data_IF_320232038024
#
_entry.id   IF_320232038024
#
_cell.length_a   1.000
_cell.length_b   1.000
_cell.length_c   1.000
_cell.angle_alpha   90.00
_cell.angle_beta   90.00
_cell.angle_gamma   90.00
#
_symmetry.space_group_name_H-M   'P 1'
#
loop_
_entity.id
_entity.type
_entity.pdbx_description
1 polymer ?
#
# COMPACT_ATOMS: atom_id res chain seq x y z
N UNK A 1 -8.06 -39.60 43.01
CA UNK A 1 -7.57 -39.97 42.03
C UNK A 1 -7.83 -40.02 40.52
N UNK A 2 -8.98 -40.44 40.59
CA UNK A 2 -10.06 -40.91 39.47
C UNK A 2 -9.90 -39.64 38.24
N UNK A 3 -10.24 -38.03 39.15
CA UNK A 3 -10.38 -36.86 38.36
C UNK A 3 -9.25 -36.65 37.07
N UNK A 4 -7.51 -36.93 38.01
CA UNK A 4 -6.66 -37.06 36.99
C UNK A 4 -6.11 -38.09 36.17
N UNK A 5 -6.26 -38.67 36.51
CA UNK A 5 -6.17 -39.90 35.59
C UNK A 5 -7.08 -39.87 34.13
N UNK A 6 -8.45 -39.44 34.49
CA UNK A 6 -8.90 -39.11 33.36
C UNK A 6 -8.66 -37.88 32.24
N UNK A 7 -7.72 -37.36 32.33
CA UNK A 7 -7.53 -36.23 31.74
C UNK A 7 -5.35 -36.37 31.70
N UNK A 8 -5.27 -37.64 31.53
CA UNK A 8 -3.47 -38.25 32.07
C UNK A 8 -2.59 -38.02 32.94
N UNK A 9 -3.01 -37.69 33.66
CA UNK A 9 -2.10 -37.61 35.22
C UNK A 9 -1.87 -38.22 35.90
N UNK A 10 -0.70 -38.38 36.39
CA UNK A 10 -0.49 -39.67 37.15
C UNK A 10 -0.49 -38.72 38.70
N UNK A 11 -1.22 -39.30 39.54
CA UNK A 11 -1.20 -39.04 40.99
C UNK A 11 -0.49 -39.42 41.75
N UNK A 12 0.42 -38.63 42.14
CA UNK A 12 1.93 -39.23 43.23
C UNK A 12 1.20 -39.38 44.95
N UNK A 13 0.41 -38.77 45.24
CA UNK A 13 -0.31 -38.67 46.45
C UNK A 13 -1.00 -39.81 46.41
N UNK A 14 -0.64 -40.36 47.58
CA UNK A 14 -1.85 -41.29 48.16
C UNK A 14 -2.93 -41.51 48.86
N UNK A 15 -2.88 -40.50 49.97
CA UNK A 15 -4.04 -39.91 50.48
C UNK A 15 -4.09 -38.86 50.77
N UNK A 16 -5.24 -37.98 51.25
CA UNK A 16 -5.92 -36.68 50.66
C UNK A 16 -6.30 -36.40 52.03
N UNK A 17 -5.79 -36.22 52.82
CA UNK A 17 -6.35 -35.81 54.30
C UNK A 17 -7.42 -34.37 54.30
N UNK A 18 -7.23 -33.41 53.38
CA UNK A 18 -7.63 -32.27 53.24
C UNK A 18 -7.89 -31.61 51.82
N UNK A 19 -8.55 -31.09 51.53
CA UNK A 19 -8.98 -30.09 50.40
C UNK A 19 -7.49 -28.60 49.92
N UNK A 20 -6.86 -28.52 51.17
CA UNK A 20 -6.09 -27.65 50.98
C UNK A 20 -4.69 -28.15 50.67
N UNK A 21 -4.66 -29.46 51.25
CA UNK A 21 -3.42 -30.60 51.17
C UNK A 21 -2.28 -30.19 49.71
N UNK A 22 -1.23 -30.71 49.11
CA UNK A 22 -0.70 -30.05 47.88
C UNK A 22 -0.65 -31.30 46.98
N UNK A 23 -1.04 -31.69 46.04
CA UNK A 23 -1.20 -33.38 46.01
C UNK A 23 0.20 -32.97 45.13
N UNK A 24 0.79 -34.45 44.87
CA UNK A 24 2.05 -34.39 43.83
C UNK A 24 1.42 -35.37 42.78
N UNK A 25 1.65 -34.79 41.43
CA UNK A 25 1.19 -35.55 40.05
C UNK A 25 2.33 -35.36 39.59
N UNK A 26 2.51 -36.35 38.05
CA UNK A 26 3.12 -36.01 36.91
C UNK A 26 2.01 -35.73 35.35
N UNK A 27 2.21 -34.30 35.23
CA UNK A 27 1.13 -34.44 33.74
C UNK A 27 1.92 -35.00 32.74
N UNK A 28 0.73 -35.18 31.58
CA UNK A 28 1.43 -35.66 30.24
C UNK A 28 2.32 -35.43 29.75
N UNK A 29 2.79 -34.09 30.00
CA UNK A 29 4.21 -33.43 29.46
C UNK A 29 5.66 -33.73 30.62
N UNK A 30 5.22 -34.56 31.18
CA UNK A 30 6.12 -35.62 31.76
C UNK A 30 6.72 -34.56 33.34
N UNK A 31 5.88 -33.51 33.32
CA UNK A 31 6.37 -32.41 34.64
C UNK A 31 5.73 -33.09 36.27
N UNK A 32 6.97 -33.52 36.23
CA UNK A 32 6.38 -33.50 38.40
C UNK A 32 6.12 -32.20 38.96
N UNK A 33 5.08 -32.19 38.90
CA UNK A 33 4.41 -31.30 39.99
C UNK A 33 3.14 -30.87 41.52
N UNK A 34 3.22 -29.99 41.89
CA UNK A 34 2.19 -30.24 42.97
C UNK A 34 0.72 -28.98 42.32
N UNK A 35 -0.68 -29.59 43.24
CA UNK A 35 -1.42 -28.68 42.98
C UNK A 35 -2.27 -28.98 44.14
N UNK A 36 -3.22 -27.67 44.78
CA UNK A 36 -4.23 -28.17 45.51
C UNK A 36 -5.72 -28.58 44.94
N UNK A 37 -6.75 -29.29 45.31
CA UNK A 37 -7.54 -29.93 45.21
C UNK A 37 -8.56 -29.03 44.64
N UNK A 38 -8.53 -27.57 45.44
CA UNK A 38 -9.45 -26.36 45.41
C UNK A 38 -9.41 -25.71 43.85
N UNK A 39 -7.44 -25.76 43.76
CA UNK A 39 -7.38 -25.31 42.10
C UNK A 39 -7.03 -26.32 41.39
N UNK A 40 -7.59 -27.32 41.17
CA UNK A 40 -7.87 -28.67 40.61
C UNK A 40 -9.12 -28.69 39.67
N UNK A 41 -10.10 -28.56 40.85
CA UNK A 41 -11.91 -28.30 40.41
C UNK A 41 -11.86 -26.96 39.81
N UNK A 42 -11.23 -25.88 40.34
CA UNK A 42 -11.06 -24.07 39.15
C UNK A 42 -10.94 -24.19 38.34
N UNK A 43 -10.18 -25.69 37.13
CA UNK A 43 -9.76 -25.40 36.42
C UNK A 43 -8.44 -25.33 35.80
N UNK A 44 -7.78 -25.35 37.44
CA UNK A 44 -5.84 -25.37 37.08
C UNK A 44 -5.58 -26.44 36.82
N UNK A 45 -4.37 -26.59 35.98
CA UNK A 45 -3.44 -27.51 36.07
C UNK A 45 -1.98 -27.34 35.69
N UNK A 46 -1.00 -28.31 34.88
CA UNK A 46 0.16 -28.04 35.20
C UNK A 46 0.73 -27.23 34.58
N UNK A 47 1.26 -26.13 35.58
CA UNK A 47 1.62 -24.84 35.71
C UNK A 47 2.60 -24.59 34.66
N UNK A 48 3.49 -25.40 34.34
CA UNK A 48 4.62 -25.84 33.18
C UNK A 48 4.24 -25.92 31.99
N UNK A 49 2.99 -26.42 32.20
CA UNK A 49 2.27 -26.53 30.71
C UNK A 49 1.40 -24.78 30.34
N UNK A 50 0.80 -24.36 31.36
CA UNK A 50 0.20 -23.75 31.05
C UNK A 50 1.07 -22.09 31.40
N UNK A 51 2.34 -22.25 31.08
CA UNK A 51 3.40 -21.46 31.28
C UNK A 51 3.62 -20.34 32.03
N UNK A 52 2.89 -20.79 33.55
CA UNK A 52 2.80 -20.09 34.65
C UNK A 52 4.09 -19.81 35.39
N UNK A 53 5.04 -21.80 35.43
CA UNK A 53 6.15 -21.52 36.12
C UNK A 53 6.90 -20.99 35.11
N UNK A 54 8.22 -20.46 35.38
CA UNK A 54 9.37 -20.20 34.47
C UNK A 54 9.85 -20.94 33.99
N UNK A 55 10.35 -21.05 32.29
CA UNK A 55 10.89 -22.46 31.57
C UNK A 55 12.58 -22.30 32.16
N UNK A 56 12.73 -24.00 32.79
CA UNK A 56 13.67 -23.90 33.52
C UNK A 56 15.24 -23.95 32.56
N UNK A 57 15.78 -23.72 32.44
CA UNK A 57 17.29 -23.91 31.61
C UNK A 57 17.48 -24.56 30.85
N UNK A 58 16.86 -25.88 31.98
CA UNK A 58 16.96 -27.39 31.05
C UNK A 58 16.34 -27.68 30.30
N UNK A 59 15.41 -27.08 30.39
CA UNK A 59 13.98 -27.54 29.31
C UNK A 59 14.52 -26.62 27.38
N UNK A 60 15.64 -25.77 27.88
CA UNK A 60 16.00 -24.64 26.67
C UNK A 60 16.88 -25.43 26.27
N UNK A 61 17.81 -25.96 27.14
CA UNK A 61 19.03 -26.42 26.73
C UNK A 61 18.83 -28.09 25.77
N UNK A 62 17.96 -28.90 26.39
CA UNK A 62 17.39 -29.91 25.97
C UNK A 62 17.03 -29.50 24.34
N UNK A 63 16.26 -28.22 24.07
CA UNK A 63 15.66 -28.03 22.52
C UNK A 63 16.53 -27.26 21.78
N UNK A 64 17.94 -26.76 22.21
CA UNK A 64 19.26 -26.69 21.37
C UNK A 64 19.79 -28.28 21.04
N UNK A 65 20.16 -29.17 22.16
CA UNK A 65 20.62 -30.45 22.43
C UNK A 65 20.17 -31.25 21.22
N UNK A 66 18.35 -31.11 21.36
CA UNK A 66 18.05 -31.90 20.34
C UNK A 66 18.22 -31.65 18.74
N UNK A 67 18.35 -30.15 18.05
CA UNK A 67 19.07 -30.17 16.43
C UNK A 67 20.70 -30.07 16.63
N UNK A 68 21.37 -29.84 18.15
CA UNK A 68 22.38 -30.31 17.71
C UNK A 68 23.37 -29.17 17.54
N UNK A 69 22.44 -28.08 18.85
CA UNK A 69 22.99 -26.73 19.26
C UNK A 69 23.62 -26.69 20.51
N UNK A 70 24.45 -26.10 20.76
CA UNK A 70 24.97 -26.14 22.36
C UNK A 70 24.83 -24.48 22.97
N UNK A 71 23.77 -25.11 23.81
CA UNK A 71 23.96 -23.69 24.77
C UNK A 71 25.13 -23.07 25.52
N UNK A 72 25.13 -22.08 25.26
CA UNK A 72 26.34 -21.03 26.38
C UNK A 72 26.14 -21.05 27.79
N UNK A 73 24.65 -20.25 27.46
CA UNK A 73 24.48 -19.45 28.65
C UNK A 73 23.47 -20.29 29.78
N UNK A 74 23.82 -20.53 30.94
CA UNK A 74 23.59 -21.65 32.13
C UNK A 74 22.47 -21.13 32.67
N UNK A 75 21.74 -19.89 32.47
CA UNK A 75 20.57 -19.41 33.18
C UNK A 75 19.60 -18.30 32.46
N UNK A 76 18.35 -18.52 32.56
CA UNK A 76 17.30 -18.35 31.99
C UNK A 76 16.67 -17.34 32.56
N UNK A 77 16.40 -15.83 32.61
CA UNK A 77 15.63 -14.77 33.80
C UNK A 77 14.56 -14.63 33.03
N UNK A 78 14.06 -13.97 31.47
CA UNK A 78 13.12 -14.24 30.92
C UNK A 78 13.60 -14.13 29.54
N UNK A 79 12.14 -13.87 28.55
CA UNK A 79 11.88 -13.78 26.97
C UNK A 79 12.77 -12.94 26.75
N UNK A 80 13.16 -11.79 26.78
CA UNK A 80 14.18 -11.00 26.21
C UNK A 80 15.60 -11.01 26.48
N UNK A 81 15.81 -12.10 27.26
CA UNK A 81 17.45 -12.09 27.31
C UNK A 81 17.42 -13.10 26.08
N UNK A 82 19.02 -12.40 25.86
CA UNK A 82 19.84 -13.48 24.53
C UNK A 82 20.38 -14.61 25.10
N UNK A 83 20.30 -15.46 24.73
CA UNK A 83 20.94 -16.79 24.79
C UNK A 83 21.61 -17.14 23.89
N UNK A 84 23.00 -17.59 24.43
CA UNK A 84 24.34 -17.35 23.68
C UNK A 84 24.94 -18.96 23.32
N UNK A 85 24.76 -19.50 22.61
CA UNK A 85 24.97 -21.05 21.75
C UNK A 85 25.95 -21.10 20.82
N UNK A 86 26.37 -22.25 20.34
CA UNK A 86 27.00 -22.77 19.01
C UNK A 86 26.16 -23.50 18.24
N UNK A 87 26.12 -23.58 16.75
CA UNK A 87 25.76 -23.99 16.04
C UNK A 87 26.40 -25.56 15.34
N UNK A 88 26.09 -26.38 15.05
CA UNK A 88 26.20 -27.71 14.63
C UNK A 88 27.69 -27.25 13.92
N UNK A 89 27.56 -26.11 12.92
CA UNK A 89 29.27 -25.87 12.37
C UNK A 89 30.10 -25.31 13.08
N UNK A 90 30.05 -25.07 14.11
CA UNK A 90 30.97 -24.18 15.43
C UNK A 90 30.74 -23.00 15.48
N UNK A 91 29.81 -21.97 14.96
CA UNK A 91 29.30 -20.24 14.74
C UNK A 91 28.75 -20.13 16.22
N UNK A 92 29.72 -19.30 16.83
CA UNK A 92 28.97 -18.72 17.95
C UNK A 92 27.42 -17.88 17.75
N UNK A 93 26.80 -17.46 18.35
CA UNK A 93 26.00 -17.00 18.21
C UNK A 93 25.10 -16.51 19.49
N UNK A 94 24.02 -15.36 19.28
CA UNK A 94 23.26 -14.99 20.63
C UNK A 94 21.74 -15.44 19.70
N UNK A 95 20.49 -15.74 20.02
CA UNK A 95 19.14 -15.36 20.06
C UNK A 95 18.11 -15.29 21.40
N UNK A 96 17.16 -15.13 21.06
CA UNK A 96 15.96 -14.86 22.35
C UNK A 96 15.51 -16.07 21.93
N UNK A 97 14.72 -16.55 22.88
CA UNK A 97 13.69 -17.90 22.80
C UNK A 97 12.55 -17.91 22.28
N UNK A 98 12.16 -16.39 22.47
CA UNK A 98 11.09 -16.39 21.62
C UNK A 98 11.34 -16.70 19.85
N UNK A 99 12.52 -16.26 19.48
CA UNK A 99 12.95 -16.09 17.93
C UNK A 99 13.45 -17.94 17.36
N UNK A 100 14.12 -18.52 19.29
CA UNK A 100 14.04 -19.76 19.08
C UNK A 100 12.98 -20.35 18.40
N UNK A 101 12.35 -20.66 19.15
CA UNK A 101 10.81 -21.57 19.45
C UNK A 101 9.95 -21.28 18.22
N UNK A 102 10.15 -19.62 17.29
CA UNK A 102 9.15 -19.44 16.29
C UNK A 102 10.52 -19.98 15.29
N UNK A 103 11.27 -21.06 15.03
CA UNK A 103 12.03 -21.46 13.91
C UNK A 103 13.25 -20.66 13.67
N UNK A 104 14.20 -19.52 14.43
CA UNK A 104 15.41 -19.06 14.19
C UNK A 104 15.88 -19.60 14.26
N UNK A 105 16.46 -20.24 13.61
CA UNK A 105 18.92 -20.97 14.25
C UNK A 105 19.37 -20.11 13.18
N UNK A 106 21.03 -20.45 13.62
CA UNK A 106 21.89 -20.25 13.16
C UNK A 106 22.03 -19.09 11.90
N UNK A 107 22.20 -17.94 12.01
CA UNK A 107 21.80 -17.04 10.78
C UNK A 107 23.05 -17.48 9.70
N UNK A 108 23.86 -18.46 9.50
CA UNK A 108 25.01 -18.92 8.89
C UNK A 108 24.35 -19.96 8.26
N UNK A 109 23.20 -20.76 9.03
CA UNK A 109 22.44 -21.85 8.36
C UNK A 109 21.56 -21.26 7.49
N UNK A 110 20.49 -19.62 7.91
CA UNK A 110 19.39 -19.49 7.06
C UNK A 110 20.37 -19.08 5.95
N UNK A 111 19.90 -19.60 4.67
CA UNK A 111 20.64 -19.40 3.61
C UNK A 111 21.04 -17.63 3.04
N UNK A 112 22.68 -17.72 2.89
CA UNK A 112 22.34 -16.24 2.36
C UNK A 112 21.03 -15.43 1.89
N UNK A 113 20.65 -14.47 2.51
CA UNK A 113 19.82 -13.91 1.74
C UNK A 113 20.31 -13.42 0.43
N UNK A 114 19.72 -14.01 -0.11
CA UNK A 114 19.89 -14.46 -1.84
C UNK A 114 20.39 -12.85 -2.54
N UNK A 115 21.53 -12.44 -2.31
CA UNK A 115 21.84 -11.32 -3.14
C UNK A 115 21.53 -11.70 -4.36
N UNK A 116 20.24 -11.33 -5.00
CA UNK A 116 19.69 -11.88 -6.33
C UNK A 116 21.20 -11.47 -7.00
N UNK A 117 21.51 -12.16 -8.28
CA UNK A 117 22.75 -12.79 -8.94
C UNK A 117 21.99 -11.15 -9.45
N UNK A 118 23.00 -10.24 -9.98
CA UNK A 118 23.04 -8.92 -10.62
C UNK A 118 23.41 -9.22 -11.72
N UNK A 119 23.46 -10.18 -12.75
CA UNK A 119 23.06 -10.75 -13.56
C UNK A 119 22.39 -11.35 -14.12
N UNK A 120 21.55 -11.83 -13.29
CA UNK A 120 19.98 -12.02 -13.14
C UNK A 120 19.35 -11.20 -13.44
N UNK A 121 19.57 -9.67 -12.77
CA UNK A 121 18.91 -8.39 -12.87
C UNK A 121 18.80 -7.86 -14.14
N UNK A 122 20.01 -8.07 -14.75
CA UNK A 122 20.43 -7.01 -16.22
C UNK A 122 19.68 -8.19 -17.06
N UNK A 123 19.79 -9.32 -17.00
CA UNK A 123 18.91 -10.21 -17.83
C UNK A 123 17.62 -9.99 -18.30
N UNK A 124 17.10 -10.09 -16.63
CA UNK A 124 15.75 -9.60 -16.80
C UNK A 124 15.28 -8.07 -17.61
N UNK A 125 16.16 -6.99 -17.14
CA UNK A 125 15.53 -5.94 -17.62
C UNK A 125 16.30 -5.59 -19.39
N UNK A 126 17.31 -6.67 -19.86
CA UNK A 126 17.60 -6.91 -21.10
C UNK A 126 16.03 -8.00 -21.86
N UNK A 127 15.59 -8.32 -21.35
CA UNK A 127 14.35 -8.94 -22.29
C UNK A 127 13.49 -8.23 -22.41
N UNK A 128 13.36 -7.01 -21.87
CA UNK A 128 12.04 -5.90 -22.30
C UNK A 128 12.98 -4.55 -22.89
N UNK A 129 14.04 -4.81 -23.53
CA UNK A 129 15.09 -3.82 -24.02
C UNK A 129 14.98 -2.77 -23.18
N UNK A 130 15.66 -3.01 -21.93
CA UNK A 130 15.94 -1.54 -20.82
C UNK A 130 17.61 -2.00 -20.33
N UNK A 131 18.11 -0.95 -20.78
CA UNK A 131 19.93 -0.98 -20.31
C UNK A 131 19.71 -0.46 -18.89
N UNK A 132 20.83 -1.71 -18.19
CA UNK A 132 21.26 -1.13 -17.11
C UNK A 132 22.45 -0.03 -16.87
N UNK A 133 22.10 1.52 -16.23
CA UNK A 133 23.32 1.93 -16.37
C UNK A 133 24.33 1.61 -14.91
N UNK A 134 23.39 1.16 -13.79
CA UNK A 134 24.48 0.69 -12.35
C UNK A 134 25.26 -0.21 -12.61
N UNK A 135 26.39 0.09 -11.81
CA UNK A 135 27.52 -0.99 -12.28
C UNK A 135 27.80 -2.39 -10.89
N UNK A 136 26.90 -1.86 -9.76
CA UNK A 136 27.18 -2.44 -8.67
C UNK A 136 25.61 -2.78 -8.39
N UNK A 137 25.03 -4.28 -7.62
CA UNK A 137 23.83 -4.15 -7.16
C UNK A 137 24.05 -4.64 -5.00
N UNK A 138 23.99 -3.61 -4.50
CA UNK A 138 24.28 -3.51 -2.99
C UNK A 138 23.42 -4.07 -2.12
N UNK A 139 21.90 -3.80 -2.74
CA UNK A 139 20.86 -3.94 -1.55
C UNK A 139 19.58 -4.03 -2.07
N UNK A 140 18.45 -4.68 -1.73
CA UNK A 140 17.22 -4.43 -2.06
C UNK A 140 16.27 -3.33 -2.10
N UNK A 141 16.82 -2.58 -1.78
CA UNK A 141 16.31 -0.68 -1.57
C UNK A 141 16.73 0.10 -2.53
N UNK A 142 18.63 -0.26 -3.09
CA UNK A 142 18.83 -0.02 -3.78
C UNK A 142 18.12 0.99 -5.67
N UNK A 143 17.84 1.79 -5.92
CA UNK A 143 16.92 1.86 -6.98
C UNK A 143 18.47 2.15 -8.23
N UNK A 144 18.08 1.15 -9.50
CA UNK A 144 19.14 0.85 -10.32
C UNK A 144 18.80 1.91 -11.32
N UNK A 145 19.50 2.82 -11.82
CA UNK A 145 19.75 3.35 -12.80
C UNK A 145 19.51 2.71 -14.40
N UNK A 146 18.36 2.78 -15.30
CA UNK A 146 18.52 2.33 -16.52
C UNK A 146 18.12 2.91 -17.52
N UNK A 147 18.23 2.78 -18.98
CA UNK A 147 17.89 3.21 -19.81
C UNK A 147 16.27 2.25 -20.83
N UNK A 148 15.50 3.12 -21.05
CA UNK A 148 14.22 2.25 -21.07
C UNK A 148 14.27 1.86 -22.81
N UNK A 149 13.39 1.46 -22.96
CA UNK A 149 13.15 0.79 -24.84
C UNK A 149 13.27 2.04 -26.27
N UNK A 150 12.88 3.08 -25.26
CA UNK A 150 12.40 4.31 -25.46
C UNK A 150 13.57 5.55 -25.49
N UNK A 151 14.49 5.27 -24.41
CA UNK A 151 15.79 5.86 -24.66
C UNK A 151 15.76 6.80 -23.07
N UNK A 152 14.29 6.74 -22.53
CA UNK A 152 14.52 7.40 -21.27
C UNK A 152 15.21 6.54 -20.15
N UNK A 153 15.88 8.25 -19.52
CA UNK A 153 16.82 7.42 -18.05
C UNK A 153 16.01 7.66 -17.16
N UNK A 154 16.58 6.64 -16.33
CA UNK A 154 15.38 6.77 -15.05
C UNK A 154 16.01 6.20 -14.30
N UNK A 155 15.41 6.01 -13.11
CA UNK A 155 15.65 4.47 -12.18
C UNK A 155 14.36 3.85 -11.27
N UNK A 156 14.67 2.63 -10.71
CA UNK A 156 13.91 2.08 -10.44
C UNK A 156 14.42 0.92 -9.75
N UNK A 157 13.59 0.40 -7.94
CA UNK A 157 13.91 -0.48 -7.55
C UNK A 157 13.72 -1.97 -8.05
N UNK A 158 14.41 -3.03 -7.85
CA UNK A 158 14.06 -4.16 -8.43
C UNK A 158 12.87 -5.11 -7.85
N UNK A 159 12.10 -4.49 -6.82
CA UNK A 159 11.23 -5.09 -6.10
C UNK A 159 9.86 -4.49 -6.95
N UNK A 160 9.98 -3.04 -7.48
CA UNK A 160 8.87 -2.84 -8.20
C UNK A 160 9.00 -2.74 -9.76
N UNK A 161 10.53 -3.27 -9.96
CA UNK A 161 10.33 -3.81 -11.72
C UNK A 161 9.54 -5.05 -11.46
N UNK A 162 9.82 -5.91 -10.56
CA UNK A 162 9.37 -7.33 -10.40
C UNK A 162 7.60 -7.23 -10.21
N UNK A 163 7.18 -6.18 -9.81
CA UNK A 163 5.61 -5.68 -8.95
C UNK A 163 5.15 -5.07 -10.83
N UNK A 164 5.42 -5.18 -11.99
CA UNK A 164 5.35 -4.83 -13.16
C UNK A 164 5.78 -2.79 -13.54
N UNK A 165 6.21 -2.54 -12.70
CA UNK A 165 6.93 -1.36 -13.21
C UNK A 165 7.83 -0.99 -13.82
N UNK A 166 7.61 0.26 -15.01
CA UNK A 166 8.18 0.13 -16.18
C UNK A 166 8.51 1.31 -15.94
N UNK A 167 8.81 2.45 -17.58
CA UNK A 167 9.68 3.96 -17.52
C UNK A 167 7.95 4.41 -17.34
N UNK A 168 8.31 5.51 -16.57
CA UNK A 168 7.22 6.03 -16.32
C UNK A 168 6.83 7.36 -16.89
N UNK A 169 7.50 7.70 -18.09
CA UNK A 169 7.38 8.56 -19.22
C UNK A 169 6.64 7.79 -20.07
N UNK A 170 7.20 6.16 -20.54
CA UNK A 170 6.48 6.02 -21.22
C UNK A 170 5.31 5.63 -21.32
N UNK A 171 4.73 5.57 -19.69
CA UNK A 171 3.55 4.87 -19.03
C UNK A 171 2.84 6.15 -18.97
N UNK A 172 3.18 7.31 -18.58
CA UNK A 172 2.64 8.60 -18.61
C UNK A 172 1.68 8.71 -20.28
N UNK A 173 2.88 8.80 -21.11
CA UNK A 173 2.22 8.92 -22.69
C UNK A 173 1.06 8.03 -23.06
N UNK A 174 1.42 6.87 -23.09
CA UNK A 174 0.43 5.98 -23.31
C UNK A 174 -0.95 6.06 -22.48
N UNK A 175 -1.30 6.43 -21.36
CA UNK A 175 -2.23 7.02 -20.47
C UNK A 175 -3.20 8.06 -21.24
N UNK A 176 -2.39 9.27 -21.79
CA UNK A 176 -2.30 10.07 -22.05
C UNK A 176 -3.01 9.99 -23.34
N UNK A 177 -2.48 9.56 -24.31
CA UNK A 177 -3.17 8.75 -25.13
C UNK A 177 -4.69 7.85 -25.36
N UNK A 178 -4.98 7.18 -24.08
CA UNK A 178 -6.04 6.18 -23.87
C UNK A 178 -6.98 7.58 -23.18
N UNK A 179 -6.83 8.20 -22.61
CA UNK A 179 -7.41 9.15 -22.25
C UNK A 179 -7.75 10.33 -23.15
N UNK A 180 -6.85 10.63 -24.54
CA UNK A 180 -7.66 11.32 -25.48
C UNK A 180 -8.52 10.71 -26.00
N UNK A 181 -8.63 9.43 -26.26
CA UNK A 181 -9.43 8.09 -27.02
C UNK A 181 -10.93 8.32 -26.49
N UNK A 182 -10.80 8.18 -24.70
CA UNK A 182 -11.70 8.13 -24.11
C UNK A 182 -12.73 9.83 -23.92
N UNK A 183 -12.20 10.70 -24.28
CA UNK A 183 -12.90 12.04 -24.43
C UNK A 183 -13.15 11.95 -25.58
N UNK A 184 -13.08 11.18 -26.78
CA UNK A 184 -13.16 11.00 -28.10
C UNK A 184 -15.24 10.57 -28.26
N UNK A 185 -15.33 9.99 -27.28
CA UNK A 185 -16.86 9.27 -26.93
C UNK A 185 -17.96 10.13 -26.42
N UNK A 186 -18.78 10.65 -27.01
CA UNK A 186 -20.12 11.48 -26.36
C UNK A 186 -20.37 10.82 -24.80
N UNK A 187 -20.61 9.40 -25.04
CA UNK A 187 -20.80 8.71 -23.16
C UNK A 187 -20.28 9.12 -22.41
N UNK A 188 -19.10 8.69 -22.68
CA UNK A 188 -17.93 9.02 -21.67
C UNK A 188 -18.02 10.52 -21.63
N UNK A 189 -18.00 11.69 -22.12
CA UNK A 189 -18.39 13.09 -21.86
C UNK A 189 -19.26 13.13 -20.58
N UNK A 190 -20.38 12.67 -21.33
CA UNK A 190 -21.61 12.87 -20.43
C UNK A 190 -21.39 12.81 -19.27
N UNK A 191 -21.18 11.23 -19.22
CA UNK A 191 -20.65 10.27 -17.44
C UNK A 191 -19.83 11.59 -16.44
N UNK A 192 -18.57 11.96 -17.27
CA UNK A 192 -17.68 13.22 -16.33
C UNK A 192 -18.49 14.54 -16.16
N UNK A 193 -19.03 14.74 -17.05
CA UNK A 193 -19.99 16.17 -16.85
C UNK A 193 -20.81 16.18 -15.72
N UNK A 194 -21.53 14.77 -15.65
CA UNK A 194 -22.66 14.51 -14.35
C UNK A 194 -21.92 14.31 -13.29
N UNK A 195 -20.81 13.85 -13.12
CA UNK A 195 -20.13 13.24 -12.20
C UNK A 195 -19.19 14.77 -11.50
N UNK A 196 -19.03 15.38 -12.52
CA UNK A 196 -18.32 16.90 -11.81
C UNK A 196 -19.09 18.01 -11.92
N UNK A 197 -20.67 17.72 -11.80
CA UNK A 197 -21.75 18.53 -11.92
C UNK A 197 -21.44 19.63 -12.56
N UNK A 198 -20.94 19.12 -13.87
CA UNK A 198 -20.94 20.43 -14.85
C UNK A 198 -22.20 20.66 -15.45
N UNK A 199 -23.17 21.81 -14.99
CA UNK A 199 -24.56 22.28 -15.58
C UNK A 199 -24.49 23.49 -15.31
N UNK A 200 -25.13 24.52 -16.37
CA UNK A 200 -24.89 25.78 -16.23
C UNK A 200 -25.62 26.90 -14.66
N UNK A 201 -24.87 27.48 -14.15
CA UNK A 201 -24.71 27.80 -13.10
C UNK A 201 -25.99 29.43 -13.13
N UNK A 202 -25.94 29.64 -12.35
CA UNK A 202 -27.35 30.97 -12.52
C UNK A 202 -26.55 32.11 -13.02
N UNK A 203 -25.63 32.63 -13.06
CA UNK A 203 -24.95 33.70 -14.25
C UNK A 203 -25.11 33.19 -15.53
N UNK A 204 -24.90 31.99 -15.57
CA UNK A 204 -24.57 31.08 -17.02
C UNK A 204 -26.14 31.10 -17.47
N UNK A 205 -26.99 30.53 -16.93
CA UNK A 205 -28.73 30.71 -17.32
C UNK A 205 -29.04 32.17 -17.57
N UNK A 206 -28.78 33.00 -16.90
CA UNK A 206 -28.96 34.41 -16.89
C UNK A 206 -28.56 35.48 -18.31
N UNK A 207 -27.30 34.52 -18.74
CA UNK A 207 -26.87 34.96 -20.01
C UNK A 207 -27.53 34.01 -21.20
N UNK A 208 -28.02 32.92 -21.00
CA UNK A 208 -28.39 32.23 -22.10
C UNK A 208 -29.77 32.64 -22.09
N UNK A 209 -30.27 32.96 -21.41
CA UNK A 209 -31.58 33.82 -21.47
C UNK A 209 -31.62 35.11 -22.34
N UNK A 210 -30.43 36.30 -21.66
CA UNK A 210 -30.78 37.27 -22.58
C UNK A 210 -30.35 37.02 -24.03
N UNK A 211 -29.17 35.65 -24.41
CA UNK A 211 -28.82 35.46 -25.26
C UNK A 211 -29.70 34.73 -26.41
N UNK A 212 -30.55 34.30 -26.15
CA UNK A 212 -32.04 33.86 -26.71
C UNK A 212 -32.84 34.89 -26.77
N UNK A 213 -32.92 36.06 -26.11
CA UNK A 213 -33.72 36.96 -26.55
C UNK A 213 -33.06 37.85 -27.48
N UNK A 214 -31.87 38.42 -27.53
CA UNK A 214 -31.24 38.82 -28.84
C UNK A 214 -30.85 38.38 -29.76
N UNK A 215 -30.52 36.89 -29.71
CA UNK A 215 -30.06 36.34 -30.77
C UNK A 215 -30.81 35.04 -30.89
N UNK A 216 -32.28 34.87 -30.97
CA UNK A 216 -32.84 33.46 -30.69
C UNK A 216 -32.47 32.40 -31.68
N UNK A 217 -32.01 31.04 -30.88
CA UNK A 217 -31.54 30.22 -31.40
C UNK A 217 -30.34 30.50 -31.89
N UNK A 218 -29.65 31.40 -31.85
CA UNK A 218 -28.28 31.60 -32.38
C UNK A 218 -26.94 31.05 -31.62
N UNK A 219 -27.16 30.74 -30.09
CA UNK A 219 -26.19 30.73 -29.26
C UNK A 219 -26.65 29.13 -28.37
N UNK A 220 -25.67 28.32 -28.12
CA UNK A 220 -25.98 27.08 -26.95
C UNK A 220 -25.06 27.09 -26.07
N UNK A 221 -25.36 26.69 -25.07
CA UNK A 221 -24.23 26.41 -23.86
C UNK A 221 -23.58 25.13 -24.33
N UNK A 222 -21.99 25.10 -23.97
CA UNK A 222 -21.43 24.12 -24.28
C UNK A 222 -20.40 23.82 -23.12
N UNK A 223 -20.20 24.52 -21.48
CA UNK A 223 -19.35 24.42 -20.85
C UNK A 223 -20.03 23.23 -20.10
N UNK A 224 -20.67 21.87 -20.32
CA UNK A 224 -20.87 20.60 -20.59
C UNK A 224 -19.64 19.80 -21.16
N UNK A 225 -18.44 20.10 -21.42
CA UNK A 225 -17.60 19.15 -22.49
C UNK A 225 -18.29 18.61 -23.90
N UNK A 226 -19.22 19.18 -24.41
CA UNK A 226 -20.24 19.02 -26.04
C UNK A 226 -19.26 20.14 -26.72
N UNK A 227 -17.62 20.45 -26.27
CA UNK A 227 -17.43 21.48 -27.43
C UNK A 227 -15.75 21.67 -26.90
N UNK A 228 -14.84 21.52 -27.59
CA UNK A 228 -13.81 21.29 -27.45
C UNK A 228 -12.60 22.15 -28.74
N UNK A 229 -11.96 23.31 -28.27
CA UNK A 229 -11.16 23.75 -29.39
C UNK A 229 -9.83 23.94 -29.35
N UNK A 230 -8.65 23.37 -29.50
CA UNK A 230 -7.43 23.82 -29.04
C UNK A 230 -7.42 22.82 -27.82
N UNK A 231 -7.98 22.32 -27.29
CA UNK A 231 -7.83 21.57 -26.05
C UNK A 231 -8.79 22.63 -24.75
N UNK A 232 -9.18 23.54 -25.18
CA UNK A 232 -10.13 24.35 -24.11
C UNK A 232 -11.68 24.29 -24.42
N UNK A 233 -12.71 24.06 -23.44
CA UNK A 233 -13.93 24.39 -23.52
C UNK A 233 -14.36 25.48 -23.19
N UNK A 234 -15.19 26.36 -24.71
CA UNK A 234 -16.03 27.38 -24.34
C UNK A 234 -17.07 27.17 -23.00
N UNK A 235 -18.10 28.46 -22.94
CA UNK A 235 -19.19 27.97 -22.15
C UNK A 235 -20.23 28.37 -22.74
N UNK A 236 -20.14 29.14 -23.84
CA UNK A 236 -21.12 29.23 -25.33
C UNK A 236 -20.34 28.95 -26.70
N UNK A 237 -21.21 28.76 -27.52
CA UNK A 237 -20.64 28.41 -28.92
C UNK A 237 -22.06 29.17 -29.94
N UNK A 238 -21.67 29.78 -31.01
CA UNK A 238 -22.68 29.79 -32.03
C UNK A 238 -22.99 28.60 -32.83
N UNK A 239 -24.31 28.82 -33.26
CA UNK A 239 -24.57 27.57 -34.09
C UNK A 239 -25.10 27.76 -35.35
N UNK A 240 -25.14 29.05 -35.28
CA UNK A 240 -25.85 29.23 -36.95
C UNK A 240 -24.58 29.51 -37.97
N UNK A 241 -23.15 28.74 -37.88
CA UNK A 241 -22.44 29.17 -38.92
C UNK A 241 -21.30 29.95 -38.02
N UNK A 242 -21.31 30.90 -37.54
CA UNK A 242 -20.23 31.96 -37.05
C UNK A 242 -19.44 31.42 -36.35
N UNK A 243 -17.94 31.86 -36.66
CA UNK A 243 -17.11 30.95 -35.89
C UNK A 243 -17.15 32.57 -34.71
N UNK A 244 -18.18 32.23 -33.68
CA UNK A 244 -18.48 33.30 -32.56
C UNK A 244 -18.46 32.36 -30.90
N UNK A 245 -18.08 32.43 -29.99
CA UNK A 245 -17.79 32.15 -28.88
C UNK A 245 -17.92 32.93 -27.82
N UNK A 246 -18.30 32.70 -26.47
CA UNK A 246 -18.86 33.43 -25.04
C UNK A 246 -18.10 32.75 -23.93
N UNK A 247 -17.38 33.18 -23.09
CA UNK A 247 -17.20 33.37 -21.65
C UNK A 247 -17.45 34.01 -20.90
N UNK A 248 -17.88 33.06 -20.08
CA UNK A 248 -18.97 34.10 -18.62
C UNK A 248 -17.40 34.02 -17.34
N UNK A 249 -16.77 34.99 -17.14
CA UNK A 249 -15.80 35.15 -16.27
C UNK A 249 -16.95 35.46 -14.73
N UNK A 250 -16.86 34.38 -13.95
CA UNK A 250 -17.10 35.27 -12.38
C UNK A 250 -15.82 36.13 -11.75
N UNK A 251 -16.31 36.74 -11.48
CA UNK A 251 -15.73 38.30 -10.65
C UNK A 251 -13.88 37.27 -10.02
N UNK A 252 -15.12 36.59 -9.03
CA UNK A 252 -14.02 36.64 -7.57
C UNK A 252 -13.31 35.17 -8.45
N UNK A 253 -13.69 34.17 -8.98
CA UNK A 253 -13.03 33.28 -10.15
C UNK A 253 -11.54 33.71 -10.59
N UNK A 254 -11.97 34.13 -11.40
CA UNK A 254 -11.41 35.27 -12.58
C UNK A 254 -10.68 36.39 -12.37
N UNK A 255 -10.47 36.96 -11.14
CA UNK A 255 -9.93 38.47 -10.87
C UNK A 255 -8.45 38.20 -10.96
N UNK A 256 -7.96 37.37 -11.31
CA UNK A 256 -6.43 37.16 -11.72
C UNK A 256 -5.73 36.71 -13.00
N UNK A 257 -7.40 36.50 -13.82
CA UNK A 257 -7.10 36.15 -15.26
C UNK A 257 -7.09 36.93 -16.07
N UNK A 258 -6.30 37.52 -17.02
CA UNK A 258 -6.54 38.32 -18.33
C UNK A 258 -7.06 37.01 -19.40
N UNK A 259 -8.42 38.03 -19.47
CA UNK A 259 -9.33 37.30 -20.63
C UNK A 259 -8.99 37.35 -21.91
N UNK A 260 -7.86 38.29 -22.35
CA UNK A 260 -6.89 38.03 -23.43
C UNK A 260 -6.77 36.77 -23.99
N UNK A 261 -5.84 36.10 -22.56
CA UNK A 261 -5.34 34.81 -23.08
C UNK A 261 -6.60 33.91 -23.23
N UNK A 262 -7.53 34.09 -23.44
CA UNK A 262 -8.70 33.18 -24.01
C UNK A 262 -9.15 33.29 -24.79
N UNK A 263 -8.85 35.23 -25.68
CA UNK A 263 -9.46 35.18 -26.51
C UNK A 263 -8.36 34.88 -27.76
N UNK A 264 -6.97 35.00 -27.38
CA UNK A 264 -5.71 34.99 -27.97
C UNK A 264 -5.88 33.60 -28.58
N UNK A 265 -6.29 32.48 -27.52
CA UNK A 265 -6.39 31.32 -27.65
C UNK A 265 -7.10 30.71 -28.78
N UNK A 266 -8.59 31.11 -29.20
CA UNK A 266 -9.46 31.05 -29.97
C UNK A 266 -9.48 31.16 -31.34
N UNK A 267 -9.12 32.93 -31.13
CA UNK A 267 -8.51 33.34 -32.18
C UNK A 267 -7.45 32.92 -33.43
N UNK A 268 -6.52 31.88 -33.16
CA UNK A 268 -5.52 31.39 -33.59
C UNK A 268 -6.41 29.95 -34.44
N UNK A 269 -7.63 30.00 -34.11
CA UNK A 269 -8.74 28.82 -34.65
C UNK A 269 -9.42 29.71 -35.33
N UNK A 270 -9.64 30.88 -35.95
CA UNK A 270 -10.33 31.96 -36.41
C UNK A 270 -11.95 32.05 -35.73
N UNK A 271 -11.84 31.57 -34.34
CA UNK A 271 -13.32 31.88 -33.77
C UNK A 271 -12.66 33.38 -33.04
N UNK A 272 -13.64 34.42 -32.96
CA UNK A 272 -14.18 35.71 -32.24
C UNK A 272 -14.65 34.84 -30.90
N UNK A 273 -13.92 35.80 -29.61
CA UNK A 273 -14.77 35.45 -28.48
C UNK A 273 -15.13 36.91 -27.52
N UNK A 274 -16.54 36.58 -27.26
CA UNK A 274 -16.37 37.67 -26.14
C UNK A 274 -16.50 36.96 -24.82
N UNK A 275 -15.79 37.75 -23.98
CA UNK A 275 -15.59 37.96 -22.92
C UNK A 275 -16.72 38.52 -21.92
N UNK A 276 -17.74 38.08 -21.09
CA UNK A 276 -18.78 38.68 -20.23
C UNK A 276 -18.12 38.44 -18.51
N UNK A 277 -18.44 39.91 -17.73
CA UNK A 277 -17.95 39.36 -16.12
C UNK A 277 -19.12 39.43 -15.62
N UNK A 278 -19.65 38.19 -15.00
CA UNK A 278 -21.21 37.84 -14.20
C UNK A 278 -21.41 39.54 -13.72
N UNK A 279 -20.78 40.61 -13.10
CA UNK A 279 -20.70 41.53 -12.49
C UNK A 279 -22.01 42.61 -13.80
N UNK A 280 -21.47 41.97 -14.80
CA UNK A 280 -21.79 43.18 -16.04
C UNK A 280 -23.41 42.55 -16.38
N UNK A 281 -23.82 41.49 -15.50
CA UNK A 281 -25.27 40.50 -15.59
C UNK A 281 -26.28 41.21 -14.61
N UNK A 282 -25.76 41.60 -13.82
CA UNK A 282 -26.35 42.35 -12.50
C UNK A 282 -27.13 43.48 -12.41
N UNK A 283 -26.65 44.55 -13.64
CA UNK A 283 -27.00 45.62 -14.02
C UNK A 283 -27.74 45.52 -14.96
N UNK A 284 -29.07 44.96 -15.52
CA UNK A 284 -29.78 44.97 -16.27
C UNK A 284 -30.85 44.27 -15.89
#
# INVERSE_FOLDING_TARGET
KQAFEKEGYQLLTTECENNKQRLKYICPGGHKHYITWNHWTKGQRCAYCAGVIRKQIKFIKSEFDKEGYQLITNDYKNSRQKLKYICPEGHENETTWNNWYTGHRCPYRARPTIRKDFELIKSEFAKENYQILTKEYLNSVQKLENICSNGHRQSIRWADWRNGVRCSICYKKRQSEITKNYWKDPEYQKKIAKALHCTPNKPEQALLILLNHLFPNEYKYVGDFQFFLGGKNPDFMNINGRKSLIELYGTYWHRHDDPQDRIDHFKKFGFSTLVVWENELKNQ
#
